data_IF_523057202242
#
_entry.id   IF_523057202242
#
_cell.length_a   1.000
_cell.length_b   1.000
_cell.length_c   1.000
_cell.angle_alpha   90.00
_cell.angle_beta   90.00
_cell.angle_gamma   90.00
#
_symmetry.space_group_name_H-M   'P 1'
#
loop_
_entity.id
_entity.type
_entity.pdbx_description
1 polymer ?
#
# COMPACT_ATOMS: atom_id res chain seq x y z
N UNK A 1 -3.07 -7.36 4.02
CA UNK A 1 -3.33 -6.55 2.81
C UNK A 1 -3.96 -6.88 2.20
N UNK A 2 -4.41 -5.75 1.20
CA UNK A 2 -5.66 -5.79 0.27
C UNK A 2 -4.81 -5.05 -0.73
N UNK A 3 -5.23 -5.78 -2.13
CA UNK A 3 -4.23 -5.38 -3.58
C UNK A 3 -5.13 -4.36 -4.24
N UNK A 4 -4.97 -3.29 -4.28
CA UNK A 4 -5.57 -1.63 -5.40
C UNK A 4 -5.07 -1.99 -6.60
N UNK A 5 -5.64 -1.38 -7.76
CA UNK A 5 -5.24 -2.01 -9.47
C UNK A 5 -5.12 0.07 -8.92
N UNK A 6 -5.04 0.97 -8.49
CA UNK A 6 -4.48 2.19 -8.13
C UNK A 6 -5.03 3.12 -6.87
N UNK A 7 -3.71 3.15 -6.28
CA UNK A 7 -3.42 3.25 -4.70
C UNK A 7 -3.77 5.06 -4.64
N UNK A 8 -3.44 5.61 -5.77
CA UNK A 8 -4.10 7.00 -5.51
C UNK A 8 -5.55 7.10 -5.31
N UNK A 9 -6.56 6.65 -6.00
CA UNK A 9 -7.71 6.14 -5.99
C UNK A 9 -8.12 5.92 -5.36
N UNK A 10 -7.65 5.10 -5.11
CA UNK A 10 -7.99 4.32 -3.16
C UNK A 10 -8.08 5.02 -2.33
N UNK A 11 -6.87 5.81 -1.86
CA UNK A 11 -6.76 6.53 -1.24
C UNK A 11 -7.76 7.93 -1.01
N UNK A 12 -8.02 8.00 -2.22
CA UNK A 12 -8.85 9.04 -2.09
C UNK A 12 -10.48 9.09 -2.02
N UNK A 13 -10.85 7.60 -2.59
CA UNK A 13 -12.05 6.91 -1.97
C UNK A 13 -12.16 6.81 -0.52
N UNK A 14 -11.14 6.39 0.49
CA UNK A 14 -11.48 5.84 1.69
C UNK A 14 -11.11 7.21 2.48
N UNK A 15 -10.31 8.17 2.29
CA UNK A 15 -10.57 9.48 2.73
C UNK A 15 -11.96 10.21 2.63
N UNK A 16 -12.38 10.14 1.38
CA UNK A 16 -13.87 10.62 1.03
C UNK A 16 -14.85 10.36 1.89
N UNK A 17 -14.82 8.80 2.99
CA UNK A 17 -15.35 8.35 3.81
C UNK A 17 -15.27 8.61 5.12
N UNK A 18 -14.41 10.13 5.67
CA UNK A 18 -13.70 10.43 6.70
C UNK A 18 -12.53 9.58 7.16
N UNK A 19 -11.90 8.51 6.87
CA UNK A 19 -10.83 7.22 7.28
C UNK A 19 -9.57 8.27 6.80
N UNK A 20 -9.14 8.39 8.02
CA UNK A 20 -7.59 8.66 7.81
C UNK A 20 -6.38 7.21 6.87
N UNK A 21 -5.37 7.83 6.09
CA UNK A 21 -4.75 6.53 5.47
C UNK A 21 -3.25 7.29 5.50
N UNK A 22 -2.26 7.06 6.07
CA UNK A 22 -0.96 7.04 6.11
C UNK A 22 -0.95 7.55 4.29
N UNK A 23 0.60 8.53 4.31
CA UNK A 23 1.41 9.00 3.21
C UNK A 23 1.51 7.56 2.27
N UNK A 24 1.01 7.67 0.97
CA UNK A 24 1.88 6.42 0.46
C UNK A 24 3.51 6.57 -0.04
N UNK A 25 3.85 5.42 0.35
CA UNK A 25 5.42 4.90 0.17
C UNK A 25 5.94 3.84 -1.37
N UNK A 26 6.88 4.46 -1.74
CA UNK A 26 7.52 3.06 -2.67
C UNK A 26 8.30 2.57 -1.60
N UNK A 27 7.52 1.07 -1.58
CA UNK A 27 8.71 0.06 -0.96
C UNK A 27 9.92 -0.52 -0.97
N UNK A 28 11.31 -1.07 -0.75
CA UNK A 28 11.76 -1.40 -0.86
C UNK A 28 11.82 -2.76 -2.47
N UNK A 29 10.62 -2.99 -2.48
CA UNK A 29 9.91 -4.19 -3.84
C UNK A 29 9.78 -3.98 -4.37
N UNK A 30 9.77 -2.39 -5.01
CA UNK A 30 9.11 -1.47 -5.85
C UNK A 30 7.33 -1.74 -6.13
N UNK A 31 6.60 -1.41 -4.71
CA UNK A 31 5.19 -1.68 -4.43
C UNK A 31 4.69 -0.45 -4.39
N UNK A 32 3.99 0.42 -3.58
CA UNK A 32 3.47 1.38 -3.65
C UNK A 32 2.67 0.55 -1.80
N UNK A 33 2.62 1.33 -1.08
CA UNK A 33 2.01 0.95 0.27
C UNK A 33 1.55 1.91 0.92
N UNK A 34 0.18 1.80 1.40
CA UNK A 34 -0.32 3.24 2.49
C UNK A 34 -1.34 2.33 3.45
N UNK A 35 -1.78 3.03 4.37
CA UNK A 35 -2.06 2.24 5.38
C UNK A 35 -3.52 2.54 6.14
N UNK A 36 -3.99 2.09 7.01
CA UNK A 36 -5.26 2.17 7.46
C UNK A 36 -5.48 1.40 8.93
N UNK A 37 -6.24 2.35 9.77
CA UNK A 37 -6.96 1.10 10.73
C UNK A 37 -8.58 1.00 11.02
N UNK A 38 -8.64 -0.11 10.84
CA UNK A 38 -9.83 -0.25 11.44
C UNK A 38 -10.76 0.01 13.06
N UNK A 39 -12.03 -0.03 13.13
CA UNK A 39 -12.05 0.23 14.30
C UNK A 39 -11.67 0.11 15.64
N UNK A 40 -11.17 -1.25 15.37
CA UNK A 40 -10.69 -2.59 16.32
C UNK A 40 -9.30 -2.10 16.75
N UNK A 41 -8.53 -1.09 16.09
CA UNK A 41 -6.98 -0.97 15.96
C UNK A 41 -6.48 -1.93 14.97
N UNK A 42 -6.96 -2.83 14.17
CA UNK A 42 -6.17 -3.76 13.17
C UNK A 42 -5.61 -2.76 12.17
N UNK A 43 -4.46 -3.02 12.16
CA UNK A 43 -3.78 -1.83 10.82
C UNK A 43 -4.14 -3.28 9.81
N UNK A 44 -4.29 -2.42 8.50
CA UNK A 44 -4.62 -2.88 6.87
C UNK A 44 -3.96 -1.85 6.06
N UNK A 45 -2.79 -2.86 5.28
CA UNK A 45 -2.50 -2.15 3.77
C UNK A 45 -2.85 -2.37 3.36
N UNK A 46 -2.88 -1.30 2.22
CA UNK A 46 -3.27 -1.01 1.16
C UNK A 46 -2.28 -1.00 0.07
N UNK A 47 -1.92 -2.04 -1.02
CA UNK A 47 -1.00 -2.20 -1.77
C UNK A 47 -1.30 -2.29 -3.22
N UNK A 48 -0.48 -1.57 -3.80
CA UNK A 48 -0.41 -1.52 -5.57
C UNK A 48 1.00 -2.03 -6.13
N UNK A 49 0.63 -3.06 -7.08
CA UNK A 49 2.09 -3.66 -8.16
C UNK A 49 2.28 -2.33 -8.68
N UNK A 50 3.39 -2.58 -9.22
CA UNK A 50 3.97 -1.59 -10.32
C UNK A 50 4.91 -3.00 -11.65
N UNK A 51 5.03 -2.58 -12.51
CA UNK A 51 6.29 -3.02 -13.40
C UNK A 51 7.21 -3.30 -12.86
N UNK A 52 8.03 -2.90 -12.01
CA UNK A 52 9.36 -3.09 -11.46
C UNK A 52 8.83 -4.09 -9.68
N UNK A 53 7.78 -4.23 -9.18
CA UNK A 53 7.71 -5.32 -8.40
C UNK A 53 8.45 -6.72 -8.13
N UNK A 54 9.12 -6.93 -6.78
CA UNK A 54 9.64 -7.48 -6.90
C UNK A 54 8.79 -9.39 -6.99
N UNK A 55 7.77 -9.30 -6.81
CA UNK A 55 6.84 -10.15 -6.99
C UNK A 55 6.56 -10.59 -8.36
N UNK A 56 7.16 -10.18 -9.47
CA UNK A 56 7.12 -10.37 -10.66
C UNK A 56 8.68 -10.74 -11.01
N UNK A 57 9.34 -9.47 -10.73
CA UNK A 57 10.50 -9.22 -11.15
C UNK A 57 11.45 -10.35 -10.46
N UNK A 58 11.27 -10.70 -9.09
CA UNK A 58 12.57 -11.85 -8.49
C UNK A 58 13.78 -10.68 -8.19
N UNK A 59 14.55 -11.45 -7.31
CA UNK A 59 15.94 -11.00 -6.86
C UNK A 59 15.94 -10.65 -5.01
N UNK A 60 16.98 -10.37 -4.88
CA UNK A 60 17.38 -10.02 -3.81
C UNK A 60 16.71 -8.32 -3.54
N UNK A 61 16.64 -8.11 -1.83
CA UNK A 61 16.09 -6.47 -1.64
C UNK A 61 16.64 -6.32 -0.17
N UNK A 62 16.81 -5.28 0.28
CA UNK A 62 17.24 -4.72 1.67
C UNK A 62 16.07 -4.37 1.81
N UNK A 63 15.27 -4.84 3.03
CA UNK A 63 14.27 -4.59 3.73
C UNK A 63 14.38 -3.38 5.02
N UNK A 64 13.09 -2.43 4.71
CA UNK A 64 13.06 -1.46 4.79
C UNK A 64 11.82 -1.37 6.06
N UNK A 65 12.01 -1.66 7.30
CA UNK A 65 10.74 -1.84 7.94
C UNK A 65 10.85 -0.31 8.69
#
# INVERSE_FOLDING_TARGET
CLEVEDIDAAIAHIRSKGIEVTQKKLACDNTFQAWISDPNGVRIELFEYTAKSAQFTGGDRVADW
#
